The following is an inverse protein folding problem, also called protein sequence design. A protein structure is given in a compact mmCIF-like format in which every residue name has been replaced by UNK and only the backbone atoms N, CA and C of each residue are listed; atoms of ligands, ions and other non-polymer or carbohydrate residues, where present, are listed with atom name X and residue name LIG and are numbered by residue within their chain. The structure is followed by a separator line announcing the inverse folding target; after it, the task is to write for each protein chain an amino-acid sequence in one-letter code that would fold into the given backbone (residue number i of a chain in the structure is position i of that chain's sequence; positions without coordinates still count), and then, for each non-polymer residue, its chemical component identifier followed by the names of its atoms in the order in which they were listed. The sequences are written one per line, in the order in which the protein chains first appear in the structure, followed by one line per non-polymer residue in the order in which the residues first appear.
data_IF_924028464637
#
_entry.id   IF_924028464637
#
_cell.length_a   1.000
_cell.length_b   1.000
_cell.length_c   1.000
_cell.angle_alpha   90.00
_cell.angle_beta   90.00
_cell.angle_gamma   90.00
#
_symmetry.space_group_name_H-M   'P 1'
#
loop_
_entity.id
_entity.type
_entity.pdbx_description
1 polymer ?
#
# COMPACT_ATOMS: atom_id res chain seq x y z
N UNK A 1 28.07 6.60 8.50
CA UNK A 1 27.30 6.11 9.26
C UNK A 1 26.54 8.00 8.92
N UNK A 2 25.42 8.15 8.39
CA UNK A 2 24.68 8.86 7.54
C UNK A 2 23.19 9.71 8.19
N UNK A 3 23.69 9.37 9.95
CA UNK A 3 22.13 10.25 10.62
C UNK A 3 22.90 10.74 11.73
N UNK A 4 22.32 11.70 11.94
CA UNK A 4 22.41 13.21 13.33
C UNK A 4 21.89 12.87 14.51
N UNK A 5 22.13 12.36 15.88
CA UNK A 5 21.08 12.68 16.73
C UNK A 5 20.76 14.06 17.51
N UNK A 6 19.74 14.36 17.48
CA UNK A 6 19.24 15.79 18.21
C UNK A 6 19.34 15.67 19.72
N UNK A 7 19.61 16.44 20.56
CA UNK A 7 19.50 16.12 21.94
C UNK A 7 18.44 17.77 22.38
N UNK A 8 17.83 18.16 22.29
CA UNK A 8 17.30 19.40 22.55
C UNK A 8 17.30 19.27 23.99
N UNK A 9 17.17 20.39 24.46
CA UNK A 9 17.37 21.26 25.70
C UNK A 9 15.61 21.27 26.08
N UNK A 10 15.15 20.08 26.16
CA UNK A 10 13.91 20.32 26.98
C UNK A 10 12.69 21.11 27.80
N UNK A 11 13.62 21.84 28.57
CA UNK A 11 13.23 23.36 29.29
C UNK A 11 12.93 24.50 28.21
N UNK A 12 13.43 24.14 26.68
CA UNK A 12 13.53 25.59 26.12
C UNK A 12 12.93 25.07 24.99
N UNK A 13 12.63 23.92 24.98
CA UNK A 13 12.42 23.25 22.84
C UNK A 13 10.86 22.13 23.42
N UNK A 14 10.00 21.99 22.80
CA UNK A 14 9.55 20.50 22.75
C UNK A 14 9.91 19.71 21.95
N UNK A 15 10.30 18.60 22.19
CA UNK A 15 10.98 17.55 21.44
C UNK A 15 10.26 17.59 19.54
N UNK A 16 8.76 17.04 19.90
CA UNK A 16 7.34 17.05 19.09
C UNK A 16 7.60 18.30 18.44
N UNK A 17 7.82 19.74 18.55
CA UNK A 17 7.49 20.60 18.26
C UNK A 17 8.80 20.66 17.05
N UNK A 18 10.11 20.21 17.73
CA UNK A 18 11.39 20.61 17.82
C UNK A 18 11.42 19.66 15.74
N UNK A 19 10.93 18.46 16.34
CA UNK A 19 10.41 17.77 14.46
C UNK A 19 9.93 18.36 13.72
N UNK A 20 8.73 18.45 14.21
CA UNK A 20 8.17 19.22 12.95
C UNK A 20 8.69 20.78 12.21
N UNK A 21 9.10 21.43 13.26
CA UNK A 21 9.69 22.71 13.10
C UNK A 21 11.10 22.29 11.99
N UNK A 22 11.93 21.24 12.09
CA UNK A 22 12.77 21.02 11.33
C UNK A 22 12.10 20.30 9.75
N UNK A 23 10.92 19.59 9.77
CA UNK A 23 10.36 19.18 8.40
C UNK A 23 9.79 20.04 8.14
N UNK A 24 9.30 21.38 8.61
CA UNK A 24 8.70 22.77 7.76
C UNK A 24 9.72 23.07 6.69
N UNK A 25 8.94 23.96 5.74
CA UNK A 25 9.70 24.11 4.24
C UNK A 25 10.57 24.89 5.01
N UNK A 26 10.93 25.99 5.71
CA UNK A 26 11.87 27.32 5.89
C UNK A 26 13.38 26.37 6.24
N UNK A 27 13.32 25.43 7.54
CA UNK A 27 14.34 24.99 7.57
C UNK A 27 15.06 23.80 6.71
N UNK A 28 14.10 23.08 5.99
CA UNK A 28 14.06 22.14 4.72
C UNK A 28 15.27 22.96 3.89
N UNK A 29 15.07 24.20 3.02
CA UNK A 29 15.37 24.61 2.38
C UNK A 29 16.77 25.11 2.88
N UNK A 30 16.75 25.77 4.22
CA UNK A 30 18.21 26.50 4.32
C UNK A 30 19.41 24.87 4.75
N UNK A 31 18.90 24.20 5.17
CA UNK A 31 19.61 22.64 5.38
C UNK A 31 20.23 22.52 3.55
N UNK A 32 18.82 22.08 2.83
CA UNK A 32 19.13 21.98 1.12
C UNK A 32 20.21 22.66 0.65
N UNK A 33 20.07 23.86 0.95
CA UNK A 33 20.96 25.42 -0.05
C UNK A 33 22.43 25.03 0.68
N UNK A 34 23.02 24.08 1.83
CA UNK A 34 24.16 24.18 2.10
C UNK A 34 24.27 22.68 2.01
N UNK A 35 23.93 22.05 1.12
CA UNK A 35 24.01 20.47 0.71
C UNK A 35 24.92 20.38 -0.04
N UNK A 36 25.96 19.69 -0.58
CA UNK A 36 26.92 19.10 -1.03
C UNK A 36 26.60 18.06 -2.13
N UNK A 37 27.16 18.13 -3.22
CA UNK A 37 27.44 16.72 -4.09
C UNK A 37 26.55 16.45 -5.52
N UNK A 38 26.49 16.00 -6.01
CA UNK A 38 26.13 16.20 -7.58
C UNK A 38 25.01 14.81 -7.80
N UNK A 39 25.13 14.04 -7.09
CA UNK A 39 24.26 12.61 -6.86
C UNK A 39 23.71 12.54 -5.85
N UNK A 40 23.90 12.75 -4.44
CA UNK A 40 23.49 12.68 -3.56
C UNK A 40 24.10 13.89 -2.53
N UNK A 41 22.38 14.54 -2.11
CA UNK A 41 22.90 15.85 -1.75
C UNK A 41 23.25 15.57 -0.15
N UNK A 42 24.61 15.84 0.45
CA UNK A 42 24.91 15.54 1.87
C UNK A 42 24.72 16.71 2.90
N UNK A 43 24.27 16.65 3.79
CA UNK A 43 23.98 17.97 4.78
C UNK A 43 25.05 17.49 6.04
N UNK A 44 26.41 18.64 6.12
CA UNK A 44 27.20 18.67 7.02
C UNK A 44 26.95 18.86 8.38
N UNK A 45 27.73 18.64 9.76
CA UNK A 45 27.12 19.12 10.66
C UNK A 45 27.60 20.21 11.19
N UNK A 46 28.11 21.00 10.20
CA UNK A 46 28.32 22.63 11.12
C UNK A 46 27.14 23.38 10.47
N UNK A 47 26.10 22.66 9.20
CA UNK A 47 25.13 23.41 8.70
C UNK A 47 24.24 23.07 9.96
N UNK A 48 23.86 21.97 10.24
CA UNK A 48 23.05 21.19 11.37
C UNK A 48 23.21 21.86 12.98
N UNK A 49 24.12 22.06 13.12
CA UNK A 49 24.62 23.33 14.46
C UNK A 49 24.65 24.75 13.97
N UNK A 50 24.32 25.47 12.99
CA UNK A 50 24.56 26.80 12.83
C UNK A 50 23.01 26.71 12.44
N UNK A 51 21.94 26.12 12.11
CA UNK A 51 20.86 26.62 11.85
C UNK A 51 19.87 27.42 12.49
N UNK A 52 19.79 28.24 12.68
CA UNK A 52 19.08 29.25 13.11
C UNK A 52 17.60 28.97 13.28
N UNK A 53 17.09 28.37 14.81
CA UNK A 53 15.51 28.32 15.31
C UNK A 53 15.16 29.15 15.92
N UNK A 54 14.11 29.73 15.52
CA UNK A 54 13.21 30.52 15.84
C UNK A 54 11.97 29.65 16.74
N UNK A 55 12.24 30.03 18.05
CA UNK A 55 10.88 29.34 18.97
C UNK A 55 10.24 30.14 19.43
N UNK A 56 8.85 29.81 19.25
CA UNK A 56 7.19 30.44 20.25
C UNK A 56 7.88 30.70 21.11
N UNK A 57 7.01 30.95 22.44
CA UNK A 57 6.71 30.49 23.69
C UNK A 57 6.94 28.76 23.66
N UNK A 58 6.97 28.20 24.78
CA UNK A 58 7.20 27.28 25.18
C UNK A 58 5.76 26.79 25.13
N UNK A 59 4.78 27.21 25.90
CA UNK A 59 3.21 26.69 25.72
C UNK A 59 2.39 26.67 24.35
N UNK A 60 2.81 27.21 23.12
CA UNK A 60 2.42 27.46 21.88
C UNK A 60 3.28 26.35 21.30
N UNK A 61 4.72 26.02 21.55
CA UNK A 61 5.42 24.81 21.26
C UNK A 61 4.33 23.80 21.67
N UNK A 62 4.04 23.34 22.63
CA UNK A 62 3.35 22.25 23.59
C UNK A 62 2.16 21.84 22.66
N UNK A 63 1.43 23.26 22.48
CA UNK A 63 0.23 22.82 22.01
C UNK A 63 0.32 22.36 20.48
N UNK A 64 1.01 22.73 19.39
CA UNK A 64 1.66 22.99 18.02
C UNK A 64 2.09 21.12 18.18
N UNK A 65 2.81 20.96 18.59
CA UNK A 65 3.08 19.44 18.65
C UNK A 65 2.60 18.55 18.83
N UNK A 66 1.63 18.43 20.32
CA UNK A 66 0.82 17.83 20.43
C UNK A 66 -0.03 17.36 19.33
N UNK A 67 -0.36 18.88 18.57
CA UNK A 67 -1.77 18.63 17.68
C UNK A 67 -0.84 17.77 16.00
N UNK A 68 0.00 18.42 16.04
CA UNK A 68 0.87 17.47 14.96
C UNK A 68 1.24 16.05 15.38
N UNK A 69 1.52 16.14 16.02
CA UNK A 69 1.77 14.45 16.49
C UNK A 69 -0.11 13.82 16.82
N UNK A 70 -0.71 14.26 17.08
CA UNK A 70 -2.44 13.47 17.27
C UNK A 70 -2.82 13.15 15.49
N UNK A 71 -2.33 13.24 14.32
CA UNK A 71 -2.66 13.37 13.53
C UNK A 71 -1.82 12.00 12.99
N UNK A 72 -0.15 12.05 13.35
CA UNK A 72 0.61 10.99 13.04
C UNK A 72 -0.05 9.67 14.14
N UNK A 73 -0.05 10.03 15.19
CA UNK A 73 -0.89 8.39 16.04
C UNK A 73 -1.78 8.22 15.17
N UNK A 74 -3.04 8.89 14.62
CA UNK A 74 -4.19 8.43 13.86
C UNK A 74 -3.16 7.87 13.09
N UNK A 75 -2.61 8.65 12.17
CA UNK A 75 -2.13 7.77 10.78
C UNK A 75 -1.74 6.29 11.26
N UNK A 76 -0.57 6.38 12.03
CA UNK A 76 -0.10 4.92 12.75
C UNK A 76 -1.08 4.05 12.98
N UNK A 77 -2.30 4.20 14.32
CA UNK A 77 -3.05 3.62 14.50
C UNK A 77 -3.72 2.75 13.51
N UNK A 78 -4.41 3.92 12.18
CA UNK A 78 -4.77 3.19 11.33
C UNK A 78 -4.00 2.21 10.34
N UNK A 79 -2.62 2.46 10.05
CA UNK A 79 -2.06 1.72 9.73
C UNK A 79 -1.78 0.24 10.29
N UNK A 80 -2.05 0.92 11.54
CA UNK A 80 -1.65 -1.31 12.27
C UNK A 80 -2.83 -1.77 11.91
N UNK A 81 -4.35 -1.05 12.21
CA UNK A 81 -5.50 -1.20 11.51
C UNK A 81 -5.87 -2.66 10.55
N UNK A 82 -5.24 -1.62 9.50
CA UNK A 82 -4.76 -2.29 8.00
C UNK A 82 -3.77 -3.66 8.56
N UNK A 83 -2.88 -3.46 8.77
CA UNK A 83 -2.29 -4.71 9.13
C UNK A 83 -3.11 -6.02 9.29
N UNK A 84 -3.79 -5.58 10.84
CA UNK A 84 -4.55 -6.69 11.39
C UNK A 84 -5.62 -6.88 10.65
N UNK A 85 -6.64 -6.24 9.75
CA UNK A 85 -7.28 -6.78 8.65
C UNK A 85 -6.60 -7.46 7.94
N UNK A 86 -5.77 -6.73 7.09
CA UNK A 86 -5.04 -8.18 6.03
C UNK A 86 -4.40 -9.48 6.56
N UNK A 87 -3.83 -9.32 7.54
CA UNK A 87 -3.33 -10.57 8.07
C UNK A 87 -4.81 -11.40 8.67
N UNK A 88 -5.97 -10.81 9.35
CA UNK A 88 -7.12 -11.55 9.51
C UNK A 88 -7.60 -12.54 8.16
N UNK A 89 -7.80 -11.65 7.04
CA UNK A 89 -8.41 -12.33 5.74
C UNK A 89 -7.36 -13.33 5.56
N UNK A 90 -6.03 -12.96 5.37
CA UNK A 90 -5.10 -14.15 4.75
C UNK A 90 -5.17 -14.71 6.22
N UNK A 91 -5.27 -15.17 7.38
CA UNK A 91 -5.15 -16.54 7.95
C UNK A 91 -6.91 -17.28 7.68
N UNK A 92 -8.02 -16.51 7.46
CA UNK A 92 -9.14 -16.78 7.39
C UNK A 92 -9.49 -17.72 6.01
N UNK A 93 -8.30 -17.36 4.98
CA UNK A 93 -7.85 -18.05 3.71
C UNK A 93 -7.78 -19.16 4.24
N UNK A 94 -6.23 -19.17 4.48
CA UNK A 94 -5.66 -20.21 5.02
C UNK A 94 -5.88 -21.51 5.84
N UNK A 95 -6.71 -21.07 6.85
CA UNK A 95 -7.52 -22.02 7.51
C UNK A 95 -8.84 -22.72 6.68
N UNK A 96 -9.64 -22.24 6.07
CA UNK A 96 -10.40 -22.91 5.06
C UNK A 96 -9.93 -23.60 4.17
N UNK A 97 -9.01 -22.81 2.83
CA UNK A 97 -8.26 -23.16 1.86
C UNK A 97 -7.18 -24.20 1.55
N UNK A 98 -6.39 -23.82 2.56
CA UNK A 98 -5.07 -24.26 3.14
C UNK A 98 -4.91 -25.39 3.86
N UNK A 99 -5.55 -25.33 4.93
CA UNK A 99 -5.81 -26.18 6.15
C UNK A 99 -6.44 -26.68 6.15
N UNK A 100 -8.36 -26.73 5.18
CA UNK A 100 -9.01 -27.70 4.74
C UNK A 100 -9.93 -27.35 6.15
N UNK A 101 -10.04 -26.84 6.93
CA UNK A 101 -10.76 -26.09 8.11
C UNK A 101 -12.29 -25.43 7.82
N UNK A 102 -12.96 -25.56 7.04
CA UNK A 102 -13.69 -24.47 6.51
C UNK A 102 -15.21 -24.74 6.95
N UNK A 103 -15.98 -23.98 7.24
CA UNK A 103 -17.28 -24.67 7.71
C UNK A 103 -17.90 -25.52 7.27
N UNK A 104 -18.24 -27.10 7.96
CA UNK A 104 -19.12 -28.27 8.20
C UNK A 104 -17.86 -29.29 7.30
N UNK A 105 -16.39 -28.99 7.31
CA UNK A 105 -15.02 -30.02 7.20
C UNK A 105 -15.41 -31.35 7.90
N UNK A 106 -15.82 -31.00 9.21
CA UNK A 106 -15.76 -32.44 9.98
C UNK A 106 -16.71 -33.30 9.46
N UNK A 107 -17.75 -32.76 8.35
CA UNK A 107 -18.87 -34.16 7.77
C UNK A 107 -18.20 -34.51 5.86
N UNK A 108 -17.25 -33.24 5.61
CA UNK A 108 -16.89 -33.44 4.27
C UNK A 108 -15.85 -34.48 4.10
N UNK A 109 -15.92 -35.43 3.37
CA UNK A 109 -14.98 -36.74 3.15
C UNK A 109 -13.46 -35.51 2.00
N UNK A 110 -12.60 -36.46 2.41
CA UNK A 110 -11.34 -36.31 1.48
C UNK A 110 -11.45 -37.54 0.22
N UNK A 111 -11.34 -36.87 -0.69
CA UNK A 111 -11.61 -37.76 -1.93
C UNK A 111 -10.27 -37.07 -3.02
N UNK A 112 -8.86 -37.89 -3.25
CA UNK A 112 -7.93 -37.59 -3.76
C UNK A 112 -6.99 -36.52 -3.54
N UNK A 113 -7.18 -36.11 -1.76
CA UNK A 113 -6.37 -34.97 -1.32
C UNK A 113 -6.96 -33.77 -1.75
N UNK A 114 -8.43 -33.74 -1.66
CA UNK A 114 -9.09 -32.52 -1.68
C UNK A 114 -10.51 -33.07 -1.12
N UNK A 115 -10.91 -32.29 -0.35
CA UNK A 115 -12.72 -32.20 0.10
C UNK A 115 -13.56 -32.40 -0.89
N UNK A 116 -14.57 -33.33 -1.00
CA UNK A 116 -15.43 -33.85 -1.68
C UNK A 116 -16.20 -32.23 -2.54
N UNK A 117 -16.51 -32.79 -4.12
CA UNK A 117 -16.81 -30.90 -4.60
C UNK A 117 -16.28 -30.32 -5.04
N UNK A 118 -14.64 -30.35 -4.07
CA UNK A 118 -13.56 -29.44 -4.56
C UNK A 118 -12.69 -29.83 -5.50
N UNK A 119 -12.05 -29.10 -6.71
CA UNK A 119 -11.25 -29.63 -7.74
C UNK A 119 -9.95 -29.15 -7.80
N UNK A 120 -8.54 -29.91 -8.25
CA UNK A 120 -7.24 -29.56 -8.42
C UNK A 120 -7.59 -28.68 -10.06
N UNK A 121 -6.91 -27.47 -10.02
CA UNK A 121 -7.15 -27.07 -11.18
C UNK A 121 -6.05 -26.19 -11.35
N UNK A 122 -6.04 -25.44 -12.67
CA UNK A 122 -4.46 -24.62 -12.86
C UNK A 122 -5.16 -22.72 -12.70
N UNK A 123 -4.30 -21.84 -12.38
CA UNK A 123 -4.61 -21.00 -12.06
C UNK A 123 -4.95 -19.97 -13.54
N UNK A 124 -5.06 -20.66 -14.22
CA UNK A 124 -5.80 -19.67 -15.74
C UNK A 124 -7.27 -20.24 -15.95
N UNK A 125 -7.83 -21.39 -14.89
CA UNK A 125 -9.16 -21.54 -15.33
C UNK A 125 -9.59 -20.89 -13.93
N UNK A 126 -9.09 -20.34 -12.77
CA UNK A 126 -9.75 -19.02 -11.75
C UNK A 126 -10.02 -17.53 -12.57
N UNK A 127 -8.79 -17.43 -13.09
CA UNK A 127 -8.43 -15.99 -13.80
C UNK A 127 -7.73 -15.99 -15.00
N UNK A 128 -7.57 -14.46 -15.45
CA UNK A 128 -6.81 -14.15 -16.74
C UNK A 128 -6.30 -12.99 -16.45
N UNK A 129 -4.45 -12.94 -16.54
CA UNK A 129 -4.14 -11.90 -16.54
C UNK A 129 -3.63 -10.53 -17.89
N UNK A 130 -4.02 -10.00 -17.90
CA UNK A 130 -3.37 -8.83 -18.86
C UNK A 130 -2.77 -7.61 -19.10
N UNK A 131 -1.93 -7.32 -19.53
CA UNK A 131 -0.60 -6.16 -19.49
C UNK A 131 -1.51 -4.99 -19.80
N UNK A 132 -0.89 -3.69 -18.77
CA UNK A 132 -1.61 -2.37 -18.96
C UNK A 132 -1.16 -2.18 -20.03
N UNK A 133 -1.54 -0.63 -19.63
CA UNK A 133 -1.62 0.16 -21.57
C UNK A 133 -0.48 1.54 -21.11
N UNK A 134 0.01 1.47 -22.20
CA UNK A 134 0.99 2.45 -22.70
C UNK A 134 0.44 3.45 -22.41
N UNK A 135 1.13 4.80 -21.53
CA UNK A 135 0.98 6.39 -21.67
C UNK A 135 2.10 7.32 -21.29
N UNK A 136 2.31 7.60 -21.89
CA UNK A 136 3.62 8.33 -21.83
C UNK A 136 3.35 9.35 -20.70
N UNK A 137 4.02 10.36 -19.87
CA UNK A 137 4.34 11.18 -19.08
C UNK A 137 3.26 12.52 -19.75
N UNK A 138 3.94 12.68 -21.11
CA UNK A 138 3.17 13.59 -21.71
C UNK A 138 1.87 13.70 -22.67
N UNK A 139 1.43 12.27 -22.29
CA UNK A 139 -0.18 12.10 -22.56
C UNK A 139 -0.87 12.17 -21.54
N UNK A 140 -0.67 12.26 -20.42
CA UNK A 140 -1.45 12.34 -18.50
C UNK A 140 -1.77 13.76 -19.42
N UNK A 141 -3.25 13.60 -18.73
CA UNK A 141 -4.41 14.68 -19.25
C UNK A 141 -5.02 15.25 -17.32
N UNK A 142 -4.78 15.99 -16.95
CA UNK A 142 -5.16 15.96 -15.50
C UNK A 142 -6.67 15.43 -15.28
N UNK A 143 -6.68 14.76 -14.62
CA UNK A 143 -7.72 13.94 -14.43
C UNK A 143 -7.99 13.08 -12.72
N UNK A 144 -9.08 12.33 -12.76
CA UNK A 144 -9.40 12.14 -11.07
C UNK A 144 -8.75 10.39 -10.74
N UNK A 145 -8.93 9.78 -12.09
CA UNK A 145 -8.10 8.33 -12.52
C UNK A 145 -6.71 8.32 -11.96
N UNK A 146 -6.80 7.24 -11.31
CA UNK A 146 -5.19 7.09 -11.04
C UNK A 146 -4.69 6.09 -12.22
N UNK A 147 -3.30 6.66 -12.47
CA UNK A 147 -2.05 5.71 -13.16
C UNK A 147 -1.58 4.89 -12.21
N UNK A 148 -2.11 3.65 -11.89
CA UNK A 148 -1.61 3.09 -11.57
C UNK A 148 -0.40 1.99 -12.40
N UNK A 149 1.19 1.75 -11.55
CA UNK A 149 2.15 0.78 -11.55
C UNK A 149 2.41 0.19 -11.05
N UNK A 150 3.67 -0.05 -10.72
CA UNK A 150 3.82 -1.49 -10.56
C UNK A 150 3.87 -2.02 -9.11
N UNK A 151 3.99 -0.66 -8.52
CA UNK A 151 3.19 -0.61 -6.92
C UNK A 151 2.93 0.40 -6.17
N UNK A 152 2.76 1.46 -6.80
CA UNK A 152 2.56 2.71 -6.71
C UNK A 152 1.40 3.50 -7.56
N UNK A 153 0.41 4.66 -7.44
CA UNK A 153 0.03 5.35 -8.39
C UNK A 153 1.06 6.32 -8.95
N UNK A 154 1.23 6.84 -10.39
CA UNK A 154 2.56 7.26 -10.75
C UNK A 154 1.89 8.56 -11.29
N UNK A 155 0.57 8.81 -11.45
CA UNK A 155 0.19 9.84 -11.68
C UNK A 155 -1.57 10.15 -12.09
N UNK A 156 -2.18 11.00 -12.29
CA UNK A 156 -3.55 11.21 -12.85
C UNK A 156 -4.07 10.96 -13.81
N UNK A 157 -5.46 10.83 -14.41
CA UNK A 157 -5.26 10.64 -15.62
C UNK A 157 -7.04 11.29 -15.93
N UNK A 158 -7.33 11.91 -16.88
CA UNK A 158 -9.09 12.11 -17.04
C UNK A 158 -9.83 11.31 -17.86
N UNK A 159 -9.02 9.90 -18.15
CA UNK A 159 -9.97 8.52 -18.36
C UNK A 159 -9.06 7.53 -17.68
N UNK A 160 -9.93 6.64 -18.11
CA UNK A 160 -10.08 4.94 -17.61
C UNK A 160 -10.01 3.98 -18.23
N UNK A 161 -8.83 3.13 -18.06
CA UNK A 161 -9.31 2.06 -19.04
C UNK A 161 -10.31 0.32 -18.48
N UNK A 162 -10.09 0.36 -17.11
CA UNK A 162 -10.13 -1.02 -16.25
C UNK A 162 -11.13 -0.18 -15.03
N UNK A 163 -12.26 -0.96 -14.88
CA UNK A 163 -12.99 -0.34 -14.28
C UNK A 163 -12.56 -1.15 -13.05
N UNK A 164 -13.23 -0.48 -11.99
CA UNK A 164 -12.78 -1.58 -10.81
C UNK A 164 -14.35 -1.70 -10.10
N UNK A 165 -14.00 -3.06 -8.76
CA UNK A 165 -12.45 -2.91 -8.35
C UNK A 165 -11.91 -4.11 -9.31
N UNK A 166 -10.35 -3.79 -9.13
CA UNK A 166 -9.51 -5.02 -9.61
C UNK A 166 -8.49 -5.28 -9.00
N UNK A 167 -8.10 -6.09 -9.40
CA UNK A 167 -6.45 -6.67 -8.82
C UNK A 167 -5.51 -6.39 -9.52
N UNK A 168 -4.33 -5.89 -8.98
CA UNK A 168 -2.89 -5.50 -10.46
C UNK A 168 -1.86 -6.10 -9.27
N UNK A 169 -0.58 -6.55 -10.31
CA UNK A 169 0.34 -6.88 -10.03
C UNK A 169 1.53 -6.09 -11.36
N UNK A 170 2.82 -6.47 -10.02
CA UNK A 170 3.80 -5.75 -11.11
C UNK A 170 4.11 -6.74 -12.15
N UNK A 171 4.80 -6.37 -13.31
CA UNK A 171 5.32 -7.64 -14.49
C UNK A 171 6.81 -7.72 -13.85
N UNK A 172 7.37 -7.02 -13.46
CA UNK A 172 9.12 -7.42 -13.24
C UNK A 172 9.27 -6.97 -12.18
N UNK A 173 10.05 -7.51 -11.48
CA UNK A 173 10.61 -6.74 -10.20
C UNK A 173 10.15 -7.15 -8.58
N UNK A 174 8.82 -7.00 -9.18
CA UNK A 174 7.43 -7.10 -8.24
C UNK A 174 6.32 -7.28 -8.56
N UNK A 175 6.64 -8.69 -8.93
CA UNK A 175 5.89 -9.73 -9.16
C UNK A 175 5.30 -10.14 -7.81
N UNK A 176 4.32 -10.82 -7.79
CA UNK A 176 3.30 -10.80 -6.33
C UNK A 176 3.64 -10.45 -4.93
N UNK A 177 3.75 -9.10 -5.52
CA UNK A 177 2.86 -7.63 -4.71
C UNK A 177 1.87 -7.15 -5.49
N UNK A 178 0.68 -7.61 -4.58
CA UNK A 178 -0.66 -7.08 -5.69
C UNK A 178 -1.17 -6.05 -4.60
N UNK A 179 -1.78 -5.36 -5.63
CA UNK A 179 -2.73 -4.51 -5.18
C UNK A 179 -4.34 -4.64 -5.58
N UNK A 180 -5.35 -4.24 -4.70
CA UNK A 180 -6.34 -4.07 -4.82
C UNK A 180 -6.61 -2.89 -5.07
N UNK A 181 -7.39 -2.49 -6.33
CA UNK A 181 -7.63 -1.13 -6.68
C UNK A 181 -9.48 -0.87 -6.43
N UNK A 182 -9.74 0.38 -5.73
CA UNK A 182 -11.22 0.15 -5.55
C UNK A 182 -11.92 0.69 -6.83
N UNK A 183 -11.63 1.47 -7.33
CA UNK A 183 -12.28 2.91 -8.27
C UNK A 183 -11.44 2.24 -9.41
N UNK A 184 -12.56 2.67 -10.78
CA UNK A 184 -11.81 3.23 -12.34
C UNK A 184 -10.01 3.76 -12.10
N UNK A 185 -9.33 3.19 -12.78
CA UNK A 185 -8.21 3.10 -12.86
C UNK A 185 -7.95 2.65 -14.67
N UNK A 186 -6.51 3.55 -14.48
CA UNK A 186 -5.78 3.30 -15.77
C UNK A 186 -4.52 2.27 -15.45
N UNK A 187 -3.97 1.05 -15.80
CA UNK A 187 -3.37 0.33 -15.46
C UNK A 187 -1.67 1.12 -16.69
N UNK A 188 -0.53 0.96 -15.91
CA UNK A 188 0.15 1.13 -17.18
C UNK A 188 1.19 -0.18 -17.78
N UNK A 189 1.33 -0.03 -18.69
CA UNK A 189 2.31 -1.16 -19.27
C UNK A 189 3.04 -1.92 -18.67
N UNK A 190 3.81 -1.65 -17.79
CA UNK A 190 4.58 -2.01 -16.70
C UNK A 190 4.15 -3.17 -15.67
N UNK A 191 2.75 -3.28 -15.84
CA UNK A 191 1.87 -4.17 -14.94
C UNK A 191 1.18 -4.94 -15.14
N UNK A 192 0.48 -5.75 -14.59
CA UNK A 192 -0.57 -6.84 -14.96
C UNK A 192 -2.11 -6.47 -13.98
N UNK A 193 -3.00 -6.90 -14.67
CA UNK A 193 -4.47 -6.88 -14.09
C UNK A 193 -5.04 -7.87 -14.22
N UNK A 194 -5.96 -8.28 -13.44
CA UNK A 194 -6.85 -9.69 -13.75
C UNK A 194 -8.27 -9.28 -14.89
N UNK A 195 -7.99 -9.60 -16.04
CA UNK A 195 -9.28 -9.10 -16.47
C UNK A 195 -10.52 -9.94 -16.65
N UNK A 196 -10.18 -11.22 -16.20
CA UNK A 196 -11.58 -11.57 -16.08
C UNK A 196 -11.09 -12.84 -14.85
N UNK A 197 -12.08 -12.79 -14.25
CA UNK A 197 -12.12 -13.37 -12.66
C UNK A 197 -12.83 -15.15 -13.25
N UNK A 198 -13.33 -15.26 -14.22
CA UNK A 198 -14.25 -16.77 -14.82
C UNK A 198 -15.15 -17.20 -13.54
N UNK A 199 -15.96 -16.40 -13.48
CA UNK A 199 -16.67 -16.26 -12.49
C UNK A 199 -16.90 -16.38 -10.78
N UNK A 200 -15.11 -15.99 -10.47
CA UNK A 200 -15.13 -16.55 -9.35
C UNK A 200 -15.03 -15.09 -8.69
N UNK A 201 -15.04 -15.16 -6.82
CA UNK A 201 -15.84 -13.82 -6.28
C UNK A 201 -13.89 -13.27 -6.38
N UNK A 202 -13.94 -12.06 -6.25
CA UNK A 202 -12.61 -11.39 -6.19
C UNK A 202 -11.89 -11.26 -5.07
N UNK A 203 -12.59 -11.18 -4.48
CA UNK A 203 -12.05 -11.66 -2.74
C UNK A 203 -11.16 -13.00 -2.60
N UNK A 204 -11.91 -14.12 -2.54
CA UNK A 204 -11.39 -15.09 -2.82
C UNK A 204 -10.17 -15.28 -3.50
N UNK A 205 -10.06 -14.65 -4.97
CA UNK A 205 -8.92 -14.42 -5.71
C UNK A 205 -7.70 -13.77 -5.38
N UNK A 206 -8.32 -12.52 -4.77
CA UNK A 206 -7.54 -11.54 -3.90
C UNK A 206 -6.34 -12.11 -3.09
N UNK A 207 -7.12 -13.23 -2.28
CA UNK A 207 -6.60 -13.97 -1.15
C UNK A 207 -5.78 -14.84 -1.45
N UNK A 208 -6.49 -15.99 -2.49
CA UNK A 208 -5.49 -17.16 -3.34
C UNK A 208 -4.11 -16.16 -3.72
N UNK A 209 -4.45 -15.66 -4.63
CA UNK A 209 -3.08 -14.98 -5.02
C UNK A 209 -1.99 -14.41 -3.93
N UNK A 210 -2.67 -13.98 -3.06
CA UNK A 210 -1.11 -13.85 -1.84
C UNK A 210 -0.71 -14.87 -1.21
N UNK A 211 -1.09 -16.37 -1.86
CA UNK A 211 -1.01 -17.57 -1.00
C UNK A 211 0.48 -18.45 -1.86
N UNK A 212 0.16 -17.65 -3.49
CA UNK A 212 0.80 -18.51 -4.48
C UNK A 212 2.55 -17.96 -4.52
N UNK A 213 3.48 -18.48 -4.27
CA UNK A 213 4.86 -17.88 -4.61
C UNK A 213 5.51 -18.24 -5.60
N UNK A 214 5.44 -16.72 -6.46
CA UNK A 214 5.42 -16.54 -7.48
C UNK A 214 7.26 -16.37 -7.54
N UNK A 215 7.54 -15.95 -7.20
CA UNK A 215 9.17 -16.03 -6.62
C UNK A 215 10.02 -17.30 -6.86
N UNK A 216 9.38 -18.37 -6.37
CA UNK A 216 9.67 -19.91 -6.67
C UNK A 216 9.64 -20.31 -8.47
N UNK A 217 9.29 -19.53 -8.88
CA UNK A 217 8.40 -20.13 -10.23
C UNK A 217 9.44 -19.43 -11.32
N UNK A 218 10.87 -18.75 -10.66
CA UNK A 218 11.74 -17.85 -11.45
C UNK A 218 12.92 -19.20 -11.61
N UNK A 219 12.76 -19.86 -13.24
CA UNK A 219 13.55 -20.48 -13.41
C UNK A 219 15.02 -19.97 -13.98
N UNK A 220 15.57 -19.32 -13.08
CA UNK A 220 17.00 -18.81 -13.27
C UNK A 220 17.35 -17.53 -13.99
N UNK A 221 16.76 -16.85 -14.38
CA UNK A 221 16.65 -15.34 -14.70
C UNK A 221 16.49 -13.87 -14.20
N UNK A 222 17.86 -12.96 -14.24
CA UNK A 222 17.61 -12.38 -13.09
C UNK A 222 16.47 -11.42 -12.81
N UNK A 223 15.70 -11.38 -13.57
CA UNK A 223 14.74 -10.41 -12.91
C UNK A 223 13.86 -11.42 -13.79
N UNK A 224 12.55 -12.09 -12.71
CA UNK A 224 11.26 -12.53 -12.78
C UNK A 224 10.21 -11.98 -13.65
N UNK A 225 9.60 -12.36 -15.13
CA UNK A 225 8.71 -12.40 -16.00
C UNK A 225 7.66 -12.94 -15.67
N UNK A 226 6.69 -12.37 -15.63
CA UNK A 226 5.32 -13.66 -15.77
C UNK A 226 5.11 -14.16 -17.02
N UNK A 227 5.69 -14.88 -17.38
CA UNK A 227 5.34 -15.58 -18.78
C UNK A 227 3.22 -16.48 -18.87
N UNK A 228 3.14 -16.50 -19.45
CA UNK A 228 1.89 -17.34 -19.74
C UNK A 228 1.69 -18.81 -19.36
N UNK A 229 2.80 -19.35 -19.73
CA UNK A 229 3.47 -20.36 -19.97
C UNK A 229 4.20 -20.63 -18.12
N UNK A 230 4.12 -19.47 -17.23
CA UNK A 230 4.74 -20.15 -16.01
C UNK A 230 3.63 -20.43 -15.39
N UNK A 231 2.28 -19.24 -15.36
CA UNK A 231 1.09 -19.48 -15.05
C UNK A 231 0.00 -20.75 -15.19
N UNK A 232 0.10 -21.44 -16.99
CA UNK A 232 -0.29 -22.75 -16.73
C UNK A 232 -0.15 -23.64 -15.90
N UNK A 233 1.03 -23.46 -15.36
CA UNK A 233 2.12 -24.78 -14.48
C UNK A 233 1.65 -24.68 -13.12
N UNK A 234 1.06 -23.43 -12.66
CA UNK A 234 0.25 -23.18 -11.12
C UNK A 234 -0.46 -24.39 -10.74
N UNK A 235 -0.57 -25.09 -10.25
CA UNK A 235 -1.91 -26.07 -9.86
C UNK A 235 -2.48 -25.59 -8.41
N UNK A 236 -3.87 -24.90 -8.24
CA UNK A 236 -4.03 -24.86 -7.30
C UNK A 236 -5.77 -25.44 -6.77
N UNK A 237 -5.89 -25.37 -5.51
CA UNK A 237 -7.37 -25.61 -5.28
C UNK A 237 -8.20 -24.96 -5.16
N UNK A 238 -9.49 -24.83 -6.06
CA UNK A 238 -10.86 -24.33 -6.20
C UNK A 238 -11.76 -25.44 -5.40
N UNK A 239 -12.27 -24.50 -4.29
CA UNK A 239 -13.63 -24.87 -3.37
C UNK A 239 -14.79 -24.56 -4.28
N UNK A 240 -16.13 -25.06 -3.59
CA UNK A 240 -17.40 -24.54 -4.68
C UNK A 240 -17.46 -23.14 -4.16
N UNK A 241 -18.42 -22.86 -5.07
CA UNK A 241 -19.16 -21.24 -5.07
C UNK A 241 -19.64 -21.01 -4.09
N UNK A 242 -20.60 -22.23 -3.31
CA UNK A 242 -21.10 -21.63 -1.85
C UNK A 242 -19.60 -21.05 -0.72
N UNK A 243 -18.40 -21.88 -0.45
CA UNK A 243 -17.99 -21.57 0.60
C UNK A 243 -16.91 -20.37 -0.49
N UNK A 244 -17.21 -20.24 -1.12
CA UNK A 244 -16.45 -18.80 -1.53
C UNK A 244 -17.27 -17.68 -1.29
N UNK A 245 -18.91 -17.86 -1.57
CA UNK A 245 -19.63 -16.90 -1.49
C UNK A 245 -19.01 -16.53 0.09
N UNK A 246 -19.17 -17.77 1.03
CA UNK A 246 -19.26 -17.40 2.52
C UNK A 246 -18.27 -16.98 2.85
N UNK A 247 -16.80 -16.87 2.64
CA UNK A 247 -15.71 -16.95 2.75
C UNK A 247 -15.91 -14.69 2.33
N UNK A 248 -16.48 -14.33 1.19
CA UNK A 248 -16.20 -13.46 0.23
C UNK A 248 -17.20 -12.70 1.66
N UNK A 249 -18.56 -13.36 1.99
CA UNK A 249 -19.33 -12.58 3.02
C UNK A 249 -18.33 -12.27 4.42
N UNK A 250 -17.21 -12.70 4.66
CA UNK A 250 -16.40 -12.22 5.82
C UNK A 250 -15.52 -11.91 5.69
N UNK A 251 -14.32 -11.50 4.54
CA UNK A 251 -13.37 -10.85 3.68
C UNK A 251 -13.83 -9.99 3.33
N UNK A 252 -15.19 -9.09 2.64
CA UNK A 252 -15.33 -7.95 2.31
C UNK A 252 -15.44 -6.76 3.32
N UNK A 253 -16.03 -6.92 4.30
CA UNK A 253 -16.00 -6.21 5.24
C UNK A 253 -14.98 -5.57 5.61
N UNK A 254 -13.79 -6.64 6.04
CA UNK A 254 -12.01 -6.24 6.32
C UNK A 254 -11.84 -5.71 5.33
N UNK A 255 -11.56 -6.12 4.02
CA UNK A 255 -11.27 -4.93 2.80
C UNK A 255 -11.64 -3.65 2.59
N UNK A 256 -13.03 -3.25 2.46
CA UNK A 256 -14.03 -2.32 3.01
C UNK A 256 -13.36 -1.60 3.77
N UNK A 257 -13.41 -1.58 5.32
CA UNK A 257 -12.66 -1.15 6.18
C UNK A 257 -11.33 -0.40 6.19
N UNK A 258 -10.33 -1.54 5.36
CA UNK A 258 -9.13 -1.09 4.87
C UNK A 258 -8.90 0.20 3.68
N UNK A 259 -9.90 -0.06 3.03
CA UNK A 259 -10.31 1.48 2.41
C UNK A 259 -10.49 2.35 2.70
N UNK A 260 -11.57 2.44 3.44
CA UNK A 260 -11.92 3.45 4.48
C UNK A 260 -10.37 4.37 5.34
N UNK A 261 -9.75 2.67 6.12
CA UNK A 261 -8.64 3.89 6.84
C UNK A 261 -7.44 4.42 5.53
N UNK A 262 -7.26 3.52 4.38
CA UNK A 262 -6.01 4.30 3.66
C UNK A 262 -7.09 5.68 3.37
N UNK A 263 -8.00 5.84 2.91
CA UNK A 263 -8.37 7.15 2.85
C UNK A 263 -8.55 8.29 3.84
N UNK A 264 -8.43 7.64 5.09
CA UNK A 264 -8.65 8.47 6.37
C UNK A 264 -7.31 8.76 6.68
N UNK A 265 -6.53 7.93 6.28
CA UNK A 265 -4.62 8.40 6.20
C UNK A 265 -4.29 9.16 5.03
N UNK A 266 -5.19 9.46 4.23
CA UNK A 266 -4.44 10.24 3.05
C UNK A 266 -5.17 11.54 3.48
N UNK A 267 -6.52 11.95 3.90
CA UNK A 267 -6.89 12.59 4.49
C UNK A 267 -6.20 13.64 5.79
N UNK A 268 -5.47 12.62 6.52
CA UNK A 268 -4.88 13.18 7.68
C UNK A 268 -3.24 13.21 7.35
N UNK A 269 -3.00 13.05 6.31
CA UNK A 269 -1.71 13.41 5.81
C UNK A 269 -1.93 14.99 5.05
N UNK A 270 -2.83 15.31 4.12
CA UNK A 270 -2.98 16.25 3.27
C UNK A 270 -3.41 17.44 4.66
N UNK A 271 -4.31 17.09 5.92
CA UNK A 271 -4.47 18.27 6.67
C UNK A 271 -3.18 18.69 7.54
N UNK A 272 -2.84 17.79 7.36
CA UNK A 272 -1.13 17.99 8.93
C UNK A 272 -0.09 18.71 7.74
N UNK A 273 -0.06 17.85 6.48
CA UNK A 273 0.57 18.57 5.85
C UNK A 273 0.48 20.28 5.27
N UNK A 274 -0.62 20.52 5.21
CA UNK A 274 -1.24 21.76 4.95
C UNK A 274 -1.48 22.84 6.40
N UNK A 275 -1.37 22.39 8.07
CA UNK A 275 -1.00 22.93 8.90
C UNK A 275 0.18 23.42 9.28
N UNK A 276 1.08 22.20 9.17
CA UNK A 276 2.30 22.19 9.60
C UNK A 276 3.19 23.73 8.71
N UNK A 277 3.19 23.76 7.96
CA UNK A 277 3.76 25.53 7.66
C UNK A 277 2.94 26.97 8.04
N UNK A 278 1.94 26.50 8.08
CA UNK A 278 0.62 27.55 8.33
C UNK A 278 1.35 27.47 10.04
N UNK A 279 1.54 26.63 11.01
CA UNK A 279 1.72 26.87 12.65
C UNK A 279 3.15 27.19 12.80
N UNK A 280 4.26 26.98 11.87
CA UNK A 280 5.63 27.65 11.86
C UNK A 280 5.97 28.58 11.32
N UNK A 281 5.05 29.48 10.74
CA UNK A 281 4.69 30.70 10.38
C UNK A 281 4.29 31.47 10.85
N UNK A 282 3.12 30.94 12.01
CA UNK A 282 2.50 32.15 12.96
C UNK A 282 1.00 32.58 12.12
N UNK A 283 0.70 32.15 11.30
CA UNK A 283 -0.25 32.95 10.13
C UNK A 283 -1.79 31.39 10.88
N UNK A 284 -1.75 30.50 11.57
CA UNK A 284 -2.47 29.94 12.59
C UNK A 284 -2.01 29.66 13.77
N UNK A 285 -2.86 30.61 14.84
CA UNK A 285 -2.83 30.39 16.54
C UNK A 285 -3.42 29.38 16.93
N UNK A 286 -2.46 29.07 17.86
CA UNK A 286 -2.85 27.85 18.97
C UNK A 286 -3.28 27.95 20.55
#
# INVERSE_FOLDING_TARGET
QRTVLIRPNVQKVNPQYLVYYLLSPKPQYELLGTANGATVAHINLPAIRNLKIELPEKSVQDKIGTILVTYDDLIENNQRQIKLLEEAAQRLYKEWFVDLRFPGHENTKIVDGVPEGWSRTNINEILTFHRGYDLTKNEMKAGRYPVVGSTTVIGYHNEFKIKGPGIVTGRSGSLGKYQFIWDNFWLHNTSLYISDYKDHNIFFVYSLLQTVDFASLNNGGAIPTLNRNVLSNIEVIEPTDELQEMFAKIAEPQYQKIKNLEKQNDKLKTARDLLLPKFMSGEVEV
#
